data_IF_248147984804
#
_entry.id   IF_248147984804
#
_cell.length_a   1.000
_cell.length_b   1.000
_cell.length_c   1.000
_cell.angle_alpha   90.00
_cell.angle_beta   90.00
_cell.angle_gamma   90.00
#
_symmetry.space_group_name_H-M   'P 1'
#
loop_
_entity.id
_entity.type
_entity.pdbx_description
1 polymer ?
#
# COMPACT_ATOMS: atom_id res chain seq x y z
N UNK A 1 -14.03 -0.36 -1.11
CA UNK A 1 -13.28 -1.48 -2.12
C UNK A 1 -12.00 -2.46 -1.95
N UNK A 2 -11.75 -3.56 -2.03
CA UNK A 2 -10.23 -3.85 -1.03
C UNK A 2 -10.03 -3.53 -2.20
N UNK A 3 -8.40 -3.36 -3.04
CA UNK A 3 -7.74 -3.06 -3.97
C UNK A 3 -7.75 -4.91 -4.14
N UNK A 4 -7.67 -4.91 -5.67
CA UNK A 4 -7.44 -6.49 -6.35
C UNK A 4 -5.94 -6.15 -5.99
N UNK A 5 -5.78 -7.75 -5.27
CA UNK A 5 -4.18 -8.02 -4.79
C UNK A 5 -3.57 -7.82 -3.61
N UNK A 6 -3.87 -6.86 -2.87
CA UNK A 6 -3.75 -6.60 -2.04
C UNK A 6 -4.62 -7.28 -0.48
N UNK A 7 -3.58 -8.09 0.15
CA UNK A 7 -4.01 -8.33 1.69
C UNK A 7 -4.82 -7.65 2.79
N UNK A 8 -5.71 -7.58 3.17
CA UNK A 8 -6.34 -6.87 4.52
C UNK A 8 -5.65 -7.35 5.59
N UNK A 9 -5.15 -6.72 6.53
CA UNK A 9 -4.60 -7.70 7.33
C UNK A 9 -5.10 -6.31 9.01
N UNK A 10 -5.76 -6.79 10.19
CA UNK A 10 -5.54 -5.86 11.10
C UNK A 10 -4.45 -5.56 11.78
N UNK A 11 -3.84 -4.52 12.05
CA UNK A 11 -2.31 -4.41 12.39
C UNK A 11 -3.05 -3.76 13.52
N UNK A 12 -1.95 -3.98 14.59
CA UNK A 12 -2.04 -3.40 15.78
C UNK A 12 -0.85 -2.35 15.67
N UNK A 13 -1.16 -1.10 16.35
CA UNK A 13 -0.51 -0.23 16.04
C UNK A 13 -0.50 0.88 16.96
N UNK A 14 0.13 1.40 17.76
CA UNK A 14 0.07 2.44 18.49
C UNK A 14 -0.28 3.73 17.98
N UNK A 15 -1.67 4.20 18.48
CA UNK A 15 -2.28 5.41 18.02
C UNK A 15 -1.30 6.48 17.68
N UNK A 16 -0.59 7.01 18.44
CA UNK A 16 -0.04 7.96 18.41
C UNK A 16 1.10 7.89 16.97
N UNK A 17 1.64 6.70 16.86
CA UNK A 17 2.60 6.69 16.00
C UNK A 17 1.55 6.27 14.49
N UNK A 18 0.22 6.18 14.62
CA UNK A 18 -0.40 6.11 13.40
C UNK A 18 -0.69 7.59 12.95
N UNK A 19 -1.11 8.07 13.83
CA UNK A 19 -1.32 9.66 13.84
C UNK A 19 -0.25 10.54 12.69
N UNK A 20 1.00 10.37 13.31
CA UNK A 20 2.65 10.42 12.81
C UNK A 20 2.37 10.26 11.00
N UNK A 21 2.13 8.73 11.09
CA UNK A 21 2.51 8.06 9.48
C UNK A 21 1.26 8.93 9.07
N UNK A 22 -0.18 9.12 9.32
CA UNK A 22 -1.31 10.04 8.82
C UNK A 22 -1.01 11.18 8.43
N UNK A 23 -0.07 11.98 9.25
CA UNK A 23 0.69 12.82 8.81
C UNK A 23 1.63 13.20 7.80
N UNK A 24 2.62 12.82 8.05
CA UNK A 24 3.36 12.25 6.93
C UNK A 24 3.26 11.34 5.58
N UNK A 25 2.26 10.87 5.44
CA UNK A 25 0.73 10.76 4.46
C UNK A 25 0.39 12.23 3.61
N UNK A 26 -0.20 12.92 4.47
CA UNK A 26 -0.79 13.82 4.03
C UNK A 26 0.41 14.90 3.74
N UNK A 27 1.49 14.74 4.05
CA UNK A 27 2.60 15.93 3.27
C UNK A 27 3.33 15.15 2.05
N UNK A 28 3.51 14.30 1.86
CA UNK A 28 3.40 13.05 0.15
C UNK A 28 2.49 13.20 -0.21
N UNK A 29 1.05 13.92 -0.11
CA UNK A 29 0.12 13.47 -1.03
C UNK A 29 -0.47 12.00 -1.64
N UNK A 30 0.36 11.14 -0.39
CA UNK A 30 -0.23 9.79 -0.35
C UNK A 30 -1.77 9.30 0.53
N UNK A 31 -2.26 8.22 0.56
CA UNK A 31 -2.96 7.23 1.18
C UNK A 31 -2.06 6.79 2.70
N UNK A 32 -2.72 6.82 3.97
CA UNK A 32 -2.06 6.77 4.98
C UNK A 32 -1.33 4.82 4.66
N UNK A 33 -2.65 4.48 4.03
CA UNK A 33 -2.53 2.72 4.03
C UNK A 33 -0.99 2.48 2.29
N UNK A 34 -0.57 3.48 2.25
CA UNK A 34 0.16 3.45 0.57
C UNK A 34 1.49 4.31 1.66
N UNK A 35 1.42 4.81 2.05
CA UNK A 35 2.63 5.31 3.21
C UNK A 35 3.06 4.22 3.69
N UNK A 36 2.03 3.26 4.53
CA UNK A 36 2.55 2.49 5.53
C UNK A 36 3.13 0.99 4.64
N UNK A 37 2.75 1.01 2.85
CA UNK A 37 3.50 -0.09 2.11
C UNK A 37 4.58 0.52 1.86
N UNK A 38 5.05 1.81 1.71
CA UNK A 38 5.88 2.33 1.21
C UNK A 38 7.38 1.96 2.15
N UNK A 39 6.85 2.39 3.37
CA UNK A 39 7.88 2.75 4.97
C UNK A 39 8.09 1.01 5.31
N UNK A 40 6.88 -0.02 4.47
CA UNK A 40 7.68 -1.55 4.87
C UNK A 40 8.48 -1.75 3.80
N UNK A 41 8.02 -1.56 2.68
CA UNK A 41 8.76 -1.52 1.36
C UNK A 41 11.05 -1.12 1.78
N UNK A 42 10.45 0.11 2.35
CA UNK A 42 12.16 0.82 2.34
C UNK A 42 12.55 -0.10 3.49
N UNK A 43 11.95 -0.54 4.57
CA UNK A 43 12.45 -1.76 5.67
C UNK A 43 12.90 -2.54 6.01
N UNK A 44 12.13 -3.35 4.05
CA UNK A 44 12.88 -4.42 3.84
C UNK A 44 14.06 -4.26 3.06
N UNK A 45 13.77 -3.26 2.10
CA UNK A 45 14.64 -3.30 1.45
C UNK A 45 16.28 -2.69 2.14
N UNK A 46 16.20 -1.94 3.16
CA UNK A 46 17.67 -1.78 3.83
C UNK A 46 17.99 -3.05 5.00
N UNK A 47 16.94 -4.24 5.06
CA UNK A 47 17.50 -5.06 5.47
C UNK A 47 17.99 -6.33 4.24
N UNK A 48 17.90 -5.54 3.23
CA UNK A 48 18.43 -6.95 1.59
C UNK A 48 16.64 -8.21 1.82
N UNK A 49 15.94 -7.78 2.31
CA UNK A 49 14.76 -8.45 1.99
C UNK A 49 13.65 -8.41 0.69
N UNK A 50 13.86 -7.26 0.08
CA UNK A 50 12.87 -7.04 -0.66
C UNK A 50 12.63 -8.24 -1.58
N UNK A 51 11.41 -8.32 -1.77
CA UNK A 51 10.83 -9.39 -2.74
C UNK A 51 10.99 -8.90 -4.61
N UNK A 52 11.64 -10.14 -4.83
CA UNK A 52 11.70 -10.11 -6.52
C UNK A 52 10.73 -9.21 -7.54
N UNK A 53 9.88 -9.71 -6.83
CA UNK A 53 8.22 -9.34 -7.81
C UNK A 53 7.69 -8.05 -8.04
N UNK A 54 7.84 -7.00 -7.75
CA UNK A 54 7.61 -5.51 -7.73
C UNK A 54 7.74 -4.93 -9.19
N UNK A 55 7.92 -5.55 -10.59
CA UNK A 55 7.63 -5.62 -11.63
C UNK A 55 6.39 -5.74 -12.45
N UNK A 56 5.11 -6.22 -11.71
CA UNK A 56 4.15 -7.22 -11.76
C UNK A 56 2.51 -6.62 -11.88
N UNK A 57 2.89 -6.48 -10.59
CA UNK A 57 1.20 -5.59 -10.00
C UNK A 57 0.20 -4.82 -10.97
N UNK A 58 0.90 -3.66 -10.61
CA UNK A 58 0.38 -2.46 -11.85
C UNK A 58 -0.34 -2.38 -13.10
N UNK A 59 0.21 -3.20 -13.68
CA UNK A 59 -0.43 -3.33 -15.35
C UNK A 59 -1.38 -4.49 -15.24
N UNK A 60 -2.01 -4.92 -14.53
CA UNK A 60 -3.12 -5.69 -14.77
C UNK A 60 -4.63 -5.18 -14.16
N UNK A 61 -4.73 -4.10 -14.13
CA UNK A 61 -6.17 -3.76 -13.93
C UNK A 61 -6.95 -1.94 -14.68
N UNK A 62 -6.97 -2.67 -15.78
CA UNK A 62 -7.97 -1.81 -16.87
C UNK A 62 -8.14 -2.58 -18.21
N UNK A 63 -9.34 -3.43 -18.62
CA UNK A 63 -10.09 -2.96 -19.23
C UNK A 63 -11.20 -4.26 -19.21
N UNK A 64 -12.44 -3.97 -18.76
CA UNK A 64 -13.50 -4.84 -19.40
C UNK A 64 -15.00 -3.96 -18.93
N UNK A 65 -15.34 -3.04 -19.17
CA UNK A 65 -16.61 -2.51 -19.40
C UNK A 65 -18.12 -3.57 -19.28
N UNK A 66 -19.07 -3.89 -17.83
CA UNK A 66 -20.03 -4.55 -17.71
C UNK A 66 -21.00 -4.39 -19.07
N UNK A 67 -21.77 -5.08 -19.43
CA UNK A 67 -22.66 -4.45 -20.51
C UNK A 67 -23.83 -4.12 -19.12
N UNK A 68 -24.94 -3.44 -20.07
CA UNK A 68 -25.96 -3.28 -19.18
C UNK A 68 -27.25 -3.89 -18.96
N UNK A 69 -27.66 -4.36 -18.28
CA UNK A 69 -29.02 -5.18 -18.13
C UNK A 69 -29.86 -4.00 -17.71
#
# INVERSE_FOLDING_TARGET
MASPGKKSYPLRIDPALWAEIERLAAQELRSANAQVEFLLREGLAKRGRLPATDAKTDAKTDDKPAPPR
#
